data_IF_217002667463
#
_entry.id   IF_217002667463
#
_cell.length_a   1.000
_cell.length_b   1.000
_cell.length_c   1.000
_cell.angle_alpha   90.00
_cell.angle_beta   90.00
_cell.angle_gamma   90.00
#
_symmetry.space_group_name_H-M   'P 1'
#
loop_
_entity.id
_entity.type
_entity.pdbx_description
1 polymer ?
#
# COMPACT_ATOMS: atom_id res chain seq x y z
N UNK A 1 -1.53 18.24 -3.52
CA UNK A 1 -2.50 16.80 -3.57
C UNK A 1 -3.44 18.16 -4.74
N UNK A 2 -3.52 17.58 -5.88
CA UNK A 2 -4.50 17.99 -6.97
C UNK A 2 -5.58 17.86 -6.56
N UNK A 3 -6.24 18.41 -7.03
CA UNK A 3 -7.98 17.80 -6.50
C UNK A 3 -8.49 18.35 -7.97
N UNK A 4 -9.35 17.72 -8.23
CA UNK A 4 -9.94 18.58 -9.70
C UNK A 4 -10.91 19.40 -9.08
N UNK A 5 -11.06 20.34 -10.04
CA UNK A 5 -12.44 21.33 -9.73
C UNK A 5 -14.12 20.30 -9.94
N UNK A 6 -15.15 20.52 -9.06
CA UNK A 6 -16.35 19.94 -9.11
C UNK A 6 -17.17 19.87 -10.06
N UNK A 7 -17.81 18.60 -10.33
CA UNK A 7 -18.53 18.21 -11.47
C UNK A 7 -19.16 19.06 -12.12
N UNK A 8 -20.07 20.19 -11.24
CA UNK A 8 -21.21 21.25 -11.80
C UNK A 8 -20.70 22.31 -12.19
N UNK A 9 -19.23 22.50 -11.77
CA UNK A 9 -18.79 23.74 -12.42
C UNK A 9 -18.22 23.11 -13.92
N UNK A 10 -18.12 21.73 -13.70
CA UNK A 10 -17.17 21.50 -15.12
C UNK A 10 -18.32 21.13 -16.71
N UNK A 11 -19.67 20.99 -16.18
CA UNK A 11 -21.05 20.43 -16.50
C UNK A 11 -21.32 21.90 -17.20
N UNK A 12 -21.10 23.06 -15.99
CA UNK A 12 -21.70 23.80 -16.54
C UNK A 12 -21.32 24.71 -17.68
N UNK A 13 -19.63 24.85 -17.54
CA UNK A 13 -18.60 25.78 -18.12
C UNK A 13 -18.78 24.67 -19.57
N UNK A 14 -18.65 23.24 -19.51
CA UNK A 14 -19.02 22.81 -20.99
C UNK A 14 -20.26 23.36 -21.51
N UNK A 15 -21.47 22.92 -21.00
CA UNK A 15 -22.78 23.41 -21.45
C UNK A 15 -22.66 24.74 -22.18
N UNK A 16 -21.99 25.95 -21.21
CA UNK A 16 -22.06 26.93 -21.82
C UNK A 16 -21.36 27.06 -23.23
N UNK A 17 -20.11 26.40 -23.09
CA UNK A 17 -19.43 26.25 -24.36
C UNK A 17 -20.20 25.52 -25.79
N UNK A 18 -21.41 24.44 -24.92
CA UNK A 18 -21.96 23.83 -26.08
C UNK A 18 -23.34 24.83 -26.56
N UNK A 19 -23.66 25.99 -26.28
CA UNK A 19 -24.69 26.76 -26.18
C UNK A 19 -23.94 28.20 -27.05
N UNK A 20 -22.48 27.74 -27.82
CA UNK A 20 -22.40 28.52 -28.36
C UNK A 20 -21.21 29.77 -28.09
N UNK A 21 -21.20 29.50 -26.66
CA UNK A 21 -20.52 30.85 -26.03
C UNK A 21 -18.40 30.59 -26.68
N UNK A 22 -17.78 31.18 -26.74
CA UNK A 22 -16.26 31.29 -26.84
C UNK A 22 -15.45 30.37 -25.67
N UNK A 23 -14.55 29.22 -25.67
CA UNK A 23 -14.00 29.05 -24.45
C UNK A 23 -13.35 30.12 -23.63
N UNK A 24 -12.90 31.14 -24.19
CA UNK A 24 -12.16 32.61 -23.76
C UNK A 24 -13.11 33.05 -22.89
N UNK A 25 -14.11 33.46 -23.51
CA UNK A 25 -15.48 34.03 -22.56
C UNK A 25 -16.24 32.88 -21.23
N UNK A 26 -16.21 31.60 -21.68
CA UNK A 26 -16.73 30.85 -20.28
C UNK A 26 -15.43 30.95 -19.71
N UNK A 27 -14.21 30.80 -20.13
CA UNK A 27 -13.06 30.93 -18.62
C UNK A 27 -13.21 32.31 -17.63
N UNK A 28 -13.37 33.45 -17.98
CA UNK A 28 -13.52 34.91 -17.76
C UNK A 28 -14.88 34.69 -16.46
N UNK A 29 -16.16 34.17 -17.45
CA UNK A 29 -17.40 33.81 -16.46
C UNK A 29 -17.09 33.32 -15.21
N UNK A 30 -16.67 31.86 -15.47
CA UNK A 30 -16.49 31.00 -14.42
C UNK A 30 -14.66 31.23 -13.67
N UNK A 31 -14.09 31.85 -13.83
CA UNK A 31 -13.03 32.70 -12.79
C UNK A 31 -11.52 31.25 -13.12
N UNK A 32 -11.64 30.31 -14.37
CA UNK A 32 -11.07 29.27 -14.63
C UNK A 32 -10.16 29.53 -15.66
N UNK A 33 -8.61 28.76 -15.82
CA UNK A 33 -8.21 28.55 -16.93
C UNK A 33 -8.80 28.31 -18.36
N UNK A 34 -8.52 29.15 -19.29
CA UNK A 34 -9.24 28.85 -20.77
C UNK A 34 -8.94 27.35 -20.93
N UNK A 35 -7.53 26.57 -20.93
CA UNK A 35 -7.02 25.13 -21.35
C UNK A 35 -7.91 24.58 -20.44
N UNK A 36 -8.45 24.83 -19.20
CA UNK A 36 -9.61 24.09 -18.49
C UNK A 36 -11.02 23.60 -18.75
N UNK A 37 -11.48 24.76 -19.33
CA UNK A 37 -12.47 24.75 -20.23
C UNK A 37 -12.54 24.14 -21.81
N UNK A 38 -11.34 24.27 -22.13
CA UNK A 38 -11.01 23.21 -23.40
C UNK A 38 -11.16 22.15 -23.68
N UNK A 39 -10.80 21.88 -22.63
CA UNK A 39 -10.60 19.90 -22.02
C UNK A 39 -11.74 19.54 -21.60
N UNK A 40 -12.74 20.13 -21.15
CA UNK A 40 -14.35 19.99 -20.41
C UNK A 40 -15.26 20.04 -21.82
N UNK A 41 -14.89 20.76 -22.46
CA UNK A 41 -15.39 20.75 -23.99
C UNK A 41 -15.23 20.00 -24.78
N UNK A 42 -14.26 19.45 -24.97
CA UNK A 42 -13.59 18.41 -25.64
C UNK A 42 -14.29 16.94 -24.86
N UNK A 43 -14.39 16.73 -23.64
CA UNK A 43 -14.23 15.30 -22.92
C UNK A 43 -16.00 15.57 -23.15
N UNK A 44 -16.64 16.56 -22.95
CA UNK A 44 -18.37 16.52 -23.18
C UNK A 44 -18.35 16.22 -24.39
N UNK A 45 -18.22 16.33 -25.62
CA UNK A 45 -18.31 15.91 -26.95
C UNK A 45 -17.96 14.65 -26.89
N UNK A 46 -16.45 14.17 -26.39
CA UNK A 46 -16.23 12.84 -26.47
C UNK A 46 -17.24 11.71 -25.50
N UNK A 47 -17.55 12.28 -24.90
CA UNK A 47 -18.00 11.33 -23.41
C UNK A 47 -19.51 11.80 -23.03
N UNK A 48 -19.91 12.43 -23.46
CA UNK A 48 -21.39 13.17 -23.03
C UNK A 48 -21.18 13.46 -21.68
N UNK A 49 -20.39 13.43 -20.96
CA UNK A 49 -19.61 14.26 -19.87
C UNK A 49 -18.77 15.07 -19.20
N UNK A 50 -18.53 16.27 -19.09
CA UNK A 50 -17.42 16.81 -18.74
C UNK A 50 -16.75 16.52 -16.93
N UNK A 51 -17.61 15.34 -16.29
CA UNK A 51 -17.04 15.06 -15.12
C UNK A 51 -16.16 14.76 -14.74
N UNK A 52 -14.79 14.81 -14.15
CA UNK A 52 -13.14 14.19 -13.76
C UNK A 52 -13.42 12.60 -14.01
N UNK A 53 -12.14 12.13 -14.59
CA UNK A 53 -11.67 10.70 -14.55
C UNK A 53 -11.58 10.51 -12.88
N UNK A 54 -11.76 9.45 -12.14
CA UNK A 54 -11.36 8.81 -10.99
C UNK A 54 -10.45 9.13 -10.82
N UNK A 55 -9.77 10.10 -9.60
CA UNK A 55 -8.29 10.29 -9.12
C UNK A 55 -7.53 9.44 -8.43
N UNK A 56 -6.76 8.84 -9.28
CA UNK A 56 -6.68 7.94 -8.27
C UNK A 56 -7.23 6.26 -8.76
N UNK A 57 -6.38 5.89 -8.33
CA UNK A 57 -7.23 4.12 -8.78
C UNK A 57 -6.61 2.75 -8.72
N UNK A 58 -7.49 1.62 -8.52
CA UNK A 58 -6.89 0.37 -7.92
C UNK A 58 -5.76 -0.11 -8.91
N UNK A 59 -4.31 -0.16 -9.06
CA UNK A 59 -3.86 -1.05 -9.31
C UNK A 59 -4.11 -2.50 -9.31
N UNK A 60 -3.65 -3.01 -10.58
CA UNK A 60 -4.05 -4.63 -10.53
C UNK A 60 -2.55 -5.12 -9.65
N UNK A 61 -3.44 -5.79 -8.69
CA UNK A 61 -2.22 -6.44 -7.85
C UNK A 61 -1.51 -7.72 -8.56
N UNK A 62 -0.42 -7.56 -9.19
CA UNK A 62 0.00 -8.53 -10.15
C UNK A 62 0.11 -10.33 -9.86
N UNK A 63 -0.31 -10.55 -7.80
CA UNK A 63 -0.76 -11.57 -7.40
C UNK A 63 -1.99 -11.86 -7.45
N UNK A 64 -2.79 -10.97 -7.77
CA UNK A 64 -4.70 -11.47 -7.58
C UNK A 64 -4.98 -12.66 -7.81
N UNK A 65 -4.30 -12.84 -9.87
CA UNK A 65 -4.81 -13.99 -10.26
C UNK A 65 -4.21 -15.15 -9.22
N UNK A 66 -3.00 -15.44 -8.66
CA UNK A 66 -2.61 -16.48 -8.01
C UNK A 66 -3.16 -16.02 -6.24
N UNK A 67 -4.01 -15.95 -6.14
CA UNK A 67 -4.58 -15.35 -4.72
C UNK A 67 -4.62 -17.15 -4.02
N UNK A 68 -5.18 -17.55 -4.88
CA UNK A 68 -5.27 -19.16 -3.98
C UNK A 68 -4.76 -19.93 -4.31
N UNK A 69 -3.84 -19.80 -4.94
CA UNK A 69 -2.49 -20.55 -4.65
C UNK A 69 -1.66 -20.41 -3.10
N UNK A 70 -1.35 -18.77 -3.40
CA UNK A 70 -0.85 -17.80 -1.82
C UNK A 70 -1.11 -18.53 -0.63
N UNK A 71 -2.69 -18.49 -0.75
CA UNK A 71 -3.68 -19.17 0.79
C UNK A 71 -3.63 -20.33 0.92
N UNK A 72 -3.62 -20.85 -0.32
CA UNK A 72 -3.62 -22.33 0.57
C UNK A 72 -2.11 -22.61 0.60
N UNK A 73 -1.00 -22.33 -0.07
CA UNK A 73 0.56 -22.36 0.83
C UNK A 73 0.59 -22.21 1.70
N UNK A 74 0.27 -20.93 2.15
CA UNK A 74 0.28 -20.72 3.89
C UNK A 74 -0.65 -21.70 4.95
N UNK A 75 -1.47 -21.66 4.32
CA UNK A 75 -2.71 -22.60 5.17
C UNK A 75 -1.76 -24.15 5.66
N UNK A 76 -1.01 -24.44 4.31
CA UNK A 76 -0.77 -26.05 4.26
C UNK A 76 0.40 -26.16 4.73
N UNK A 77 1.62 -24.71 5.78
CA UNK A 77 2.82 -24.59 5.98
C UNK A 77 2.53 -22.92 6.57
N UNK A 78 1.98 -22.81 8.08
CA UNK A 78 1.59 -21.68 8.90
C UNK A 78 3.03 -21.31 8.96
N UNK A 79 3.87 -21.30 9.28
CA UNK A 79 5.26 -21.08 9.20
C UNK A 79 6.62 -20.75 8.23
N UNK A 80 5.98 -20.60 7.29
CA UNK A 80 6.54 -20.25 6.04
C UNK A 80 6.58 -18.79 6.13
N UNK A 81 7.97 -18.32 5.23
CA UNK A 81 8.22 -16.90 5.43
C UNK A 81 7.91 -16.34 4.33
N UNK A 82 7.84 -15.32 4.28
CA UNK A 82 7.17 -14.61 3.01
C UNK A 82 8.25 -14.20 2.16
N UNK A 83 9.76 -14.50 2.14
CA UNK A 83 10.79 -14.50 1.42
C UNK A 83 10.64 -16.04 0.82
N UNK A 84 10.89 -16.87 1.70
CA UNK A 84 10.41 -18.32 1.26
C UNK A 84 9.49 -18.44 0.04
N UNK A 85 8.70 -17.52 0.38
CA UNK A 85 6.52 -17.72 -0.20
C UNK A 85 7.02 -17.06 -2.00
N UNK A 86 7.48 -16.18 -1.93
CA UNK A 86 8.48 -15.25 -2.95
C UNK A 86 9.48 -15.88 -3.91
N UNK A 87 10.29 -16.94 -3.71
CA UNK A 87 11.44 -18.12 -3.86
C UNK A 87 10.40 -19.16 -4.46
N UNK A 88 9.34 -19.42 -3.96
CA UNK A 88 8.63 -20.74 -4.75
C UNK A 88 7.28 -20.06 -5.92
N UNK A 89 7.37 -18.96 -5.76
CA UNK A 89 6.48 -18.19 -6.34
C UNK A 89 6.93 -17.80 -7.83
N UNK A 90 8.51 -17.36 -7.57
CA UNK A 90 9.53 -17.07 -8.77
C UNK A 90 10.12 -18.72 -9.37
N UNK A 91 9.71 -19.64 -8.52
CA UNK A 91 10.11 -21.18 -9.47
C UNK A 91 8.93 -21.13 -10.28
N UNK A 92 7.38 -20.74 -10.45
CA UNK A 92 6.37 -20.84 -11.12
C UNK A 92 6.82 -19.72 -11.75
N UNK A 93 7.90 -18.97 -12.31
CA UNK A 93 7.81 -17.72 -13.32
C UNK A 93 7.10 -16.72 -12.67
N UNK A 94 6.63 -16.10 -11.56
CA UNK A 94 5.48 -15.50 -10.95
C UNK A 94 6.57 -14.22 -9.95
N UNK A 95 7.45 -13.65 -11.09
CA UNK A 95 7.96 -12.11 -10.26
C UNK A 95 7.26 -11.54 -9.47
N UNK A 96 7.51 -11.25 -8.26
CA UNK A 96 6.61 -10.80 -7.04
C UNK A 96 7.60 -10.44 -6.04
N UNK A 97 7.27 -9.10 -5.70
CA UNK A 97 8.38 -8.76 -4.38
C UNK A 97 7.28 -9.23 -3.08
N UNK A 98 8.21 -9.09 -1.60
CA UNK A 98 8.39 -9.29 -0.35
C UNK A 98 6.49 -9.19 -0.01
N UNK A 99 6.64 -7.59 -0.51
CA UNK A 99 5.61 -6.36 0.11
C UNK A 99 4.47 -6.85 -0.63
N UNK A 100 4.46 -7.08 -1.72
CA UNK A 100 3.15 -7.89 -2.66
C UNK A 100 2.80 -9.10 -2.06
N UNK A 101 3.20 -9.63 -1.55
CA UNK A 101 3.08 -10.96 -0.62
C UNK A 101 2.40 -10.44 0.69
N UNK A 102 2.88 -9.92 1.29
CA UNK A 102 2.53 -9.35 2.08
C UNK A 102 0.99 -9.04 2.55
N UNK A 103 1.03 -7.67 1.68
CA UNK A 103 0.01 -7.19 1.14
C UNK A 103 -1.09 -7.88 1.12
N UNK A 104 -1.45 -9.26 0.14
CA UNK A 104 -2.17 -9.86 -0.16
C UNK A 104 -2.49 -10.90 1.49
N UNK A 105 -1.41 -11.54 1.92
CA UNK A 105 -1.75 -12.44 3.31
C UNK A 105 -2.51 -11.34 4.23
N UNK A 106 -2.33 -10.20 4.51
CA UNK A 106 -2.47 -9.34 5.57
C UNK A 106 -4.12 -8.96 4.95
N UNK A 107 -4.39 -8.56 3.76
CA UNK A 107 -6.13 -8.59 3.29
C UNK A 107 -6.81 -9.35 3.28
N UNK A 108 -5.74 -10.92 3.76
CA UNK A 108 -6.77 -12.22 4.03
C UNK A 108 -7.33 -12.62 5.01
N UNK A 109 -6.43 -11.38 6.06
CA UNK A 109 -6.45 -11.70 7.47
C UNK A 109 -6.17 -12.62 7.82
N UNK A 110 -4.80 -13.44 7.77
CA UNK A 110 -3.58 -14.58 7.59
C UNK A 110 -2.92 -13.73 8.52
N UNK A 111 -3.08 -14.21 10.07
CA UNK A 111 -1.76 -13.62 10.92
C UNK A 111 -1.34 -14.78 11.70
N UNK A 112 -0.22 -14.73 11.87
CA UNK A 112 0.96 -15.25 12.45
C UNK A 112 0.10 -15.62 13.88
N UNK A 113 -0.22 -16.41 14.63
CA UNK A 113 -0.79 -16.35 15.84
C UNK A 113 0.29 -16.50 16.52
N UNK A 114 1.16 -15.51 17.70
CA UNK A 114 1.83 -15.79 18.84
C UNK A 114 1.81 -16.23 19.53
N UNK A 115 1.84 -17.77 19.96
CA UNK A 115 1.74 -18.20 21.39
C UNK A 115 2.84 -18.37 21.91
N UNK A 116 2.89 -17.19 23.24
CA UNK A 116 4.33 -17.13 23.90
C UNK A 116 4.18 -18.52 24.70
N UNK A 117 5.60 -19.07 24.00
CA UNK A 117 6.22 -20.05 24.87
C UNK A 117 7.08 -19.41 25.72
N UNK A 118 5.97 -19.62 26.95
CA UNK A 118 6.79 -19.06 28.78
C UNK A 118 7.96 -19.98 28.97
N UNK A 119 9.58 -19.25 28.74
CA UNK A 119 10.33 -20.32 28.99
C UNK A 119 10.75 -19.53 30.24
N UNK A 120 9.85 -20.39 31.15
CA UNK A 120 10.71 -19.65 32.54
C UNK A 120 11.98 -19.19 32.43
N UNK A 121 12.24 -18.12 33.32
CA UNK A 121 13.64 -18.45 32.98
C UNK A 121 14.10 -19.35 34.75
N UNK A 122 15.17 -20.55 33.84
CA UNK A 122 15.05 -21.10 34.81
C UNK A 122 15.62 -20.38 36.01
N UNK A 123 15.25 -20.95 37.36
CA UNK A 123 16.07 -20.05 38.56
C UNK A 123 17.50 -20.38 38.27
N UNK A 124 18.06 -19.17 39.00
CA UNK A 124 19.39 -19.31 39.13
C UNK A 124 19.79 -20.42 40.39
N UNK A 125 20.99 -21.19 39.71
CA UNK A 125 21.70 -21.92 40.41
C UNK A 125 22.56 -21.16 40.71
N UNK A 126 22.76 -21.23 41.98
CA UNK A 126 23.57 -20.62 42.81
C UNK A 126 25.01 -20.47 42.39
N UNK A 127 24.94 -18.74 42.32
CA UNK A 127 27.02 -18.79 41.96
C UNK A 127 27.05 -18.66 43.17
N UNK A 128 28.22 -19.93 43.34
CA UNK A 128 29.24 -19.65 44.22
C UNK A 128 29.95 -18.04 44.90
N UNK A 129 30.25 -18.06 45.69
CA UNK A 129 30.47 -16.49 46.04
C UNK A 129 31.81 -16.81 45.54
N UNK A 130 32.83 -15.44 45.20
CA UNK A 130 33.87 -15.60 44.98
C UNK A 130 34.31 -14.98 46.00
N UNK A 131 35.58 -16.08 46.22
CA UNK A 131 36.58 -15.72 47.59
C UNK A 131 37.61 -14.94 47.36
N UNK A 132 37.19 -14.26 49.23
CA UNK A 132 38.49 -13.42 49.21
C UNK A 132 39.92 -13.47 49.28
N UNK A 133 39.85 -12.71 48.05
CA UNK A 133 41.59 -12.05 47.17
C UNK A 133 42.45 -11.53 49.08
N UNK A 134 43.63 -13.10 49.25
CA UNK A 134 44.65 -12.85 50.29
C UNK A 134 45.35 -11.56 49.98
N UNK A 135 45.82 -11.20 51.22
CA UNK A 135 46.43 -10.08 51.68
C UNK A 135 47.99 -10.24 51.67
N UNK A 136 48.82 -9.48 50.22
CA UNK A 136 49.69 -9.52 50.61
C UNK A 136 51.12 -9.03 52.01
N UNK A 137 51.16 -9.86 52.85
CA UNK A 137 52.35 -9.57 53.14
C UNK A 137 53.65 -9.27 52.81
N UNK A 138 54.32 -8.04 52.67
CA UNK A 138 55.78 -8.03 52.13
C UNK A 138 56.62 -7.81 53.65
N UNK A 139 58.18 -8.27 53.56
CA UNK A 139 59.20 -7.82 54.67
C UNK A 139 60.12 -7.07 54.12
N UNK A 140 60.62 -6.33 55.07
CA UNK A 140 61.89 -5.66 55.51
C UNK A 140 62.84 -5.95 54.86
#
# INVERSE_FOLDING_TARGET
MARPYSNDLRERAAAAVASGRSCREVASLFGVSVASVVKWSQRQRATGTAASRQMGGHRKRLLEPHRALVIDRVRAVPDITLKALVAELAEQGIATSTVSVWRLVRSEGLRFKKSAVRRRAAAAKDREKAGAVEEVSGPA
#
